data_IF_332533629812
#
_entry.id   IF_332533629812
#
_cell.length_a   1.000
_cell.length_b   1.000
_cell.length_c   1.000
_cell.angle_alpha   90.00
_cell.angle_beta   90.00
_cell.angle_gamma   90.00
#
_symmetry.space_group_name_H-M   'P 1'
#
loop_
_entity.id
_entity.type
_entity.pdbx_description
1 polymer ?
#
# COMPACT_ATOMS: atom_id res chain seq x y z
N UNK A 1 -0.07 16.47 21.28
CA UNK A 1 -0.68 15.67 20.68
C UNK A 1 -1.52 16.18 19.45
N UNK A 2 -1.47 16.16 18.26
CA UNK A 2 -2.31 16.56 17.52
C UNK A 2 -3.47 15.34 16.75
N UNK A 3 -3.94 15.26 17.64
CA UNK A 3 -5.49 14.36 17.27
C UNK A 3 -6.57 15.46 16.95
N UNK A 4 -6.71 14.92 15.74
CA UNK A 4 -7.87 14.83 15.05
C UNK A 4 -9.19 14.03 15.38
N UNK A 5 -10.14 14.79 16.16
CA UNK A 5 -11.04 14.35 16.59
C UNK A 5 -12.17 14.49 15.67
N UNK A 6 -12.18 13.31 14.62
CA UNK A 6 -13.57 13.58 13.61
C UNK A 6 -14.73 12.80 14.83
N UNK A 7 -15.76 13.11 14.58
CA UNK A 7 -16.92 12.68 14.84
C UNK A 7 -17.54 11.72 13.49
N UNK A 8 -17.22 10.58 14.18
CA UNK A 8 -17.80 9.15 13.07
C UNK A 8 -19.65 9.36 14.19
N UNK A 9 -20.15 9.67 13.11
CA UNK A 9 -21.62 9.10 13.53
C UNK A 9 -22.10 8.02 13.14
N UNK A 10 -22.75 7.13 14.01
CA UNK A 10 -23.65 5.76 13.66
C UNK A 10 -24.58 5.85 13.10
N UNK A 11 -25.28 5.44 12.46
CA UNK A 11 -26.63 5.50 11.91
C UNK A 11 -27.38 5.52 13.07
N UNK A 12 -27.55 4.76 14.48
CA UNK A 12 -28.15 5.41 15.68
C UNK A 12 -28.33 7.13 15.54
N UNK A 13 -27.74 7.98 15.52
CA UNK A 13 -27.52 9.49 15.38
C UNK A 13 -26.51 9.90 16.50
N UNK A 14 -26.04 8.61 17.54
CA UNK A 14 -24.96 8.37 18.53
C UNK A 14 -23.85 8.78 17.77
N UNK A 15 -22.98 10.12 17.72
CA UNK A 15 -21.76 10.77 17.56
C UNK A 15 -20.66 10.06 18.03
N UNK A 16 -19.55 9.54 18.34
CA UNK A 16 -18.50 9.17 19.10
C UNK A 16 -17.45 9.39 18.27
N UNK A 17 -16.54 10.32 19.05
CA UNK A 17 -14.70 10.97 18.70
C UNK A 17 -14.10 9.66 18.23
N UNK A 18 -14.18 9.35 17.05
CA UNK A 18 -12.97 8.75 16.34
C UNK A 18 -11.78 9.50 16.24
N UNK A 19 -10.62 8.93 16.79
CA UNK A 19 -9.10 9.49 17.05
C UNK A 19 -9.02 9.07 15.84
N UNK A 20 -9.02 9.29 14.66
CA UNK A 20 -7.80 9.27 13.46
C UNK A 20 -6.39 9.44 13.84
N UNK A 21 -5.61 9.23 14.29
CA UNK A 21 -4.24 9.30 14.15
C UNK A 21 -3.51 9.75 13.35
N UNK A 22 -3.09 11.38 12.88
CA UNK A 22 -2.24 11.68 11.81
C UNK A 22 -1.46 11.13 11.58
N UNK A 23 -0.68 10.98 12.53
CA UNK A 23 0.42 10.53 12.83
C UNK A 23 0.75 9.33 13.87
N UNK A 24 1.80 8.30 14.25
CA UNK A 24 2.10 7.61 14.68
C UNK A 24 2.86 8.60 16.26
N UNK A 25 2.44 8.27 17.75
CA UNK A 25 3.32 9.19 18.81
C UNK A 25 4.08 7.78 19.30
N UNK A 26 4.63 8.18 20.32
CA UNK A 26 5.80 6.85 21.11
C UNK A 26 4.47 6.27 21.78
N UNK A 27 3.47 7.01 22.39
CA UNK A 27 2.40 6.36 23.23
C UNK A 27 1.33 5.57 22.23
N UNK A 28 1.16 5.47 21.03
CA UNK A 28 0.41 4.71 20.20
C UNK A 28 1.44 3.75 19.80
N UNK A 29 2.33 3.76 19.54
CA UNK A 29 3.29 2.89 19.04
C UNK A 29 3.29 1.99 20.23
N UNK A 30 3.62 2.16 21.33
CA UNK A 30 3.67 1.37 22.59
C UNK A 30 2.59 -0.02 22.62
N UNK A 31 1.53 0.37 21.82
CA UNK A 31 0.19 -1.22 21.70
C UNK A 31 0.67 -1.95 20.63
N UNK A 32 1.32 -1.16 19.42
CA UNK A 32 1.65 -1.51 18.23
C UNK A 32 0.45 -1.99 17.63
N UNK A 33 0.02 -0.42 16.50
CA UNK A 33 -1.16 -0.93 15.91
C UNK A 33 -1.64 -1.49 14.69
N UNK A 34 -0.27 -1.82 14.09
CA UNK A 34 0.19 -2.37 12.98
C UNK A 34 -0.23 -4.02 12.82
N UNK A 35 -0.98 -4.56 11.74
CA UNK A 35 -1.60 -6.00 11.86
C UNK A 35 -0.79 -6.77 10.91
N UNK A 36 -0.29 -7.75 11.05
CA UNK A 36 0.27 -9.06 9.95
C UNK A 36 2.06 -8.72 10.46
N UNK A 37 2.00 -8.54 11.59
CA UNK A 37 3.56 -8.26 11.97
C UNK A 37 4.43 -7.14 11.20
N UNK A 38 3.56 -6.04 11.23
CA UNK A 38 3.81 -4.70 10.30
C UNK A 38 4.28 -3.82 12.16
N UNK A 39 5.65 -3.06 11.72
CA UNK A 39 6.27 -2.24 12.76
C UNK A 39 5.58 -0.60 12.96
N UNK A 40 5.28 -0.28 14.02
CA UNK A 40 4.64 1.25 14.16
C UNK A 40 6.23 1.60 14.84
N UNK A 41 6.51 3.04 13.73
CA UNK A 41 7.51 3.78 14.20
C UNK A 41 6.62 5.47 14.76
N UNK A 42 7.41 6.13 15.54
CA UNK A 42 6.75 7.43 15.93
C UNK A 42 7.00 8.66 14.74
N UNK A 43 6.42 9.36 14.31
CA UNK A 43 6.11 10.65 13.24
C UNK A 43 5.61 10.02 12.18
N UNK A 44 5.47 8.27 11.71
CA UNK A 44 5.32 8.04 10.91
C UNK A 44 3.98 8.35 10.07
N UNK A 45 2.91 8.32 9.63
CA UNK A 45 1.36 8.24 9.36
C UNK A 45 0.68 7.10 8.68
N UNK A 46 2.12 5.79 8.57
CA UNK A 46 1.38 4.61 8.43
C UNK A 46 2.77 3.75 8.77
N UNK A 47 2.44 2.27 8.99
CA UNK A 47 2.99 1.29 9.07
C UNK A 47 4.09 0.70 8.46
N UNK A 48 5.37 0.36 8.84
CA UNK A 48 6.05 -0.61 8.24
C UNK A 48 5.41 -1.61 7.47
N UNK A 49 5.22 -2.14 6.62
CA UNK A 49 4.46 -3.35 6.45
C UNK A 49 5.37 -4.88 6.05
N UNK A 50 5.46 -5.85 6.41
CA UNK A 50 5.90 -6.70 6.27
C UNK A 50 5.53 -7.20 4.81
N UNK A 51 6.47 -7.87 3.88
CA UNK A 51 6.02 -8.53 3.17
C UNK A 51 4.25 -9.08 2.78
N UNK A 52 4.02 -8.74 1.55
CA UNK A 52 2.36 -9.42 1.61
C UNK A 52 1.66 -8.43 1.56
N UNK A 53 2.10 -7.53 2.62
CA UNK A 53 0.58 -6.88 3.18
C UNK A 53 1.18 -5.13 2.70
N UNK A 54 -0.26 -4.09 2.93
CA UNK A 54 -0.23 -2.78 2.86
C UNK A 54 -1.16 -2.33 3.56
N UNK A 55 -1.42 -0.82 3.12
CA UNK A 55 -2.05 -0.23 3.76
C UNK A 55 -1.85 0.52 5.26
N UNK A 56 -2.66 1.28 5.79
CA UNK A 56 -1.53 2.37 6.81
C UNK A 56 -1.63 1.25 8.12
N UNK A 57 -2.31 0.36 8.17
CA UNK A 57 -2.03 -0.24 9.11
C UNK A 57 -1.69 -1.93 8.61
N UNK A 58 -1.61 -2.54 7.68
CA UNK A 58 -0.77 -3.47 7.54
C UNK A 58 -2.31 -4.32 6.78
N UNK A 59 -3.34 -4.48 7.10
CA UNK A 59 -4.82 -4.59 6.98
C UNK A 59 -4.96 -5.13 5.86
N UNK A 60 -4.42 -4.69 4.49
CA UNK A 60 -4.86 -5.35 2.96
C UNK A 60 -3.51 -6.41 2.77
N UNK A 61 -4.13 -6.96 1.82
CA UNK A 61 -3.00 -8.00 0.92
C UNK A 61 -2.45 -7.12 0.03
N UNK A 62 -0.97 -6.96 -0.05
CA UNK A 62 -0.30 -5.91 -1.08
C UNK A 62 -0.79 -6.83 -2.81
N UNK A 63 -1.74 -6.03 -3.38
CA UNK A 63 -1.77 -5.98 -4.98
C UNK A 63 -2.69 -5.01 -5.63
N UNK A 64 -2.72 -5.52 -6.91
CA UNK A 64 -3.12 -4.17 -7.84
C UNK A 64 -5.22 -4.26 -7.44
N UNK A 65 -5.52 -3.27 -7.43
CA UNK A 65 -7.22 -3.20 -7.49
C UNK A 65 -7.66 -3.41 -8.79
N UNK A 66 -7.48 -2.64 -9.27
CA UNK A 66 -7.79 -2.60 -11.02
C UNK A 66 -6.85 -3.35 -11.75
N UNK A 67 -7.34 -3.86 -12.92
CA UNK A 67 -6.71 -4.99 -14.20
C UNK A 67 -5.79 -3.60 -14.91
N UNK A 68 -5.86 -2.26 -14.97
CA UNK A 68 -5.03 -1.32 -15.60
C UNK A 68 -4.48 -1.31 -15.12
N UNK A 69 -3.66 -1.08 -13.81
CA UNK A 69 -2.55 -0.94 -13.15
C UNK A 69 -1.11 -0.53 -13.83
N UNK A 70 -1.17 -1.80 -14.40
CA UNK A 70 0.20 -2.41 -15.74
C UNK A 70 0.29 -1.43 -16.30
N UNK A 71 -0.78 -0.78 -17.03
CA UNK A 71 -1.23 0.69 -18.09
C UNK A 71 -0.61 1.61 -17.68
N UNK A 72 -1.30 1.99 -16.65
CA UNK A 72 -1.03 3.34 -16.12
C UNK A 72 0.43 3.50 -15.18
N UNK A 73 0.75 2.07 -14.79
CA UNK A 73 2.36 2.33 -14.41
C UNK A 73 3.25 2.71 -15.72
N UNK A 74 3.31 1.86 -16.82
CA UNK A 74 3.64 2.24 -17.79
C UNK A 74 3.49 3.59 -18.62
N UNK A 75 2.45 4.12 -18.52
CA UNK A 75 1.66 5.71 -18.69
C UNK A 75 2.28 6.58 -17.69
N UNK A 76 3.00 6.15 -16.25
CA UNK A 76 3.84 6.84 -15.72
C UNK A 76 3.20 7.74 -14.78
N UNK A 77 1.97 7.36 -14.74
CA UNK A 77 0.79 7.46 -13.74
C UNK A 77 0.73 7.66 -12.36
N UNK A 78 1.21 6.80 -11.87
CA UNK A 78 1.98 6.40 -10.45
C UNK A 78 3.04 7.99 -9.36
N UNK A 79 4.01 8.54 -10.43
CA UNK A 79 4.51 9.47 -10.19
C UNK A 79 3.99 10.86 -10.65
N UNK A 80 3.30 10.62 -12.06
CA UNK A 80 3.07 12.36 -12.95
C UNK A 80 1.91 12.82 -11.76
N UNK A 81 1.28 12.03 -11.02
CA UNK A 81 -0.26 12.93 -10.17
C UNK A 81 0.22 12.45 -8.85
N UNK A 82 1.23 12.04 -8.48
CA UNK A 82 1.98 11.78 -6.69
C UNK A 82 1.26 13.08 -5.69
N UNK A 83 1.18 14.31 -6.39
CA UNK A 83 1.08 15.38 -5.97
C UNK A 83 -0.10 15.94 -6.08
N UNK A 84 -1.29 14.97 -6.38
CA UNK A 84 -2.50 15.55 -6.49
C UNK A 84 -2.96 14.57 -6.15
N UNK A 85 -3.08 13.15 -6.49
CA UNK A 85 -3.92 12.14 -5.67
C UNK A 85 -2.85 11.11 -5.15
N UNK A 86 -3.10 10.08 -4.63
CA UNK A 86 -2.53 8.68 -3.68
C UNK A 86 -3.29 7.73 -4.75
N UNK A 87 -4.52 7.85 -5.45
CA UNK A 87 -5.25 6.76 -6.17
C UNK A 87 -4.23 6.51 -6.28
N UNK A 88 -3.06 5.92 -7.14
CA UNK A 88 -2.34 4.99 -7.80
C UNK A 88 -1.87 4.64 -6.68
N UNK A 89 -1.06 4.86 -5.89
CA UNK A 89 -0.36 4.34 -4.69
C UNK A 89 -0.99 3.09 -3.92
N UNK A 90 -2.40 3.88 -3.78
CA UNK A 90 -3.21 2.81 -2.95
C UNK A 90 -4.15 1.51 -3.81
N UNK A 91 -4.11 2.09 -4.97
CA UNK A 91 -4.95 1.10 -5.60
C UNK A 91 -4.31 0.31 -7.11
N UNK A 92 -3.06 0.17 -7.04
CA UNK A 92 -1.65 -0.16 -7.94
C UNK A 92 -1.05 -0.59 -6.93
N UNK A 93 -0.57 -0.64 -5.96
CA UNK A 93 0.60 -0.91 -4.76
C UNK A 93 1.71 -1.90 -5.24
N UNK A 94 1.82 -2.36 -6.40
CA UNK A 94 1.94 -3.82 -6.83
C UNK A 94 3.15 -2.56 -8.02
N UNK A 95 2.02 -2.28 -8.99
CA UNK A 95 2.76 -1.83 -10.14
C UNK A 95 3.55 -0.41 -9.62
N UNK A 96 2.88 0.37 -8.96
CA UNK A 96 3.78 1.62 -8.39
C UNK A 96 4.70 1.18 -7.53
N UNK A 97 4.92 0.04 -7.23
CA UNK A 97 6.21 -0.01 -6.52
C UNK A 97 5.92 0.19 -4.88
N UNK A 98 5.11 0.15 -4.25
CA UNK A 98 4.10 0.59 -3.20
C UNK A 98 4.51 -0.51 -1.86
N UNK A 99 4.58 -1.93 -2.41
CA UNK A 99 4.72 -3.02 -1.87
C UNK A 99 5.29 -4.05 -2.60
N UNK A 100 5.68 -5.52 -2.22
CA UNK A 100 5.84 -6.67 -2.19
C UNK A 100 4.48 -7.94 -2.53
N UNK A 101 3.66 -8.44 -3.38
CA UNK A 101 2.69 -9.21 -3.25
C UNK A 101 3.51 -10.86 -2.22
N UNK A 102 2.76 -11.18 -1.92
CA UNK A 102 3.17 -12.73 -1.26
C UNK A 102 3.03 -13.29 -2.69
N UNK A 103 3.38 -14.25 -3.06
CA UNK A 103 3.44 -15.32 -4.14
C UNK A 103 2.43 -16.26 -4.76
N UNK A 104 2.07 -16.59 -3.02
CA UNK A 104 0.39 -17.03 -2.98
C UNK A 104 -0.93 -16.34 -3.84
N UNK A 105 -0.74 -15.03 -3.48
CA UNK A 105 -1.63 -13.78 -3.79
C UNK A 105 -1.39 -13.33 -4.91
N UNK A 106 -0.08 -13.33 -5.89
CA UNK A 106 0.27 -12.64 -7.11
C UNK A 106 -0.63 -13.72 -8.05
N UNK A 107 -1.94 -13.05 -8.70
CA UNK A 107 -2.19 -13.66 -9.75
C UNK A 107 -2.03 -13.56 -11.06
N UNK A 108 -0.21 -13.20 -10.94
CA UNK A 108 0.61 -13.32 -11.90
C UNK A 108 1.75 -14.01 -12.02
N UNK A 109 1.47 -15.20 -11.13
CA UNK A 109 2.82 -16.41 -11.26
C UNK A 109 2.18 -17.45 -12.31
N UNK A 110 1.25 -16.88 -13.03
CA UNK A 110 1.12 -18.46 -14.20
C UNK A 110 0.50 -16.81 -15.76
N UNK A 111 1.78 -16.40 -16.20
CA UNK A 111 2.04 -16.67 -17.37
C UNK A 111 3.05 -15.39 -18.03
N UNK A 112 4.02 -14.98 -17.70
CA UNK A 112 4.64 -14.27 -17.76
C UNK A 112 5.89 -15.29 -17.99
N UNK A 113 5.99 -16.10 -19.04
CA UNK A 113 7.14 -16.40 -19.98
C UNK A 113 8.46 -15.65 -19.55
N UNK A 114 9.12 -15.56 -18.83
CA UNK A 114 10.30 -14.78 -18.75
C UNK A 114 11.33 -14.64 -20.10
N UNK A 115 10.58 -14.02 -21.12
CA UNK A 115 11.39 -13.65 -21.99
C UNK A 115 13.13 -13.86 -21.72
N UNK A 116 14.10 -14.59 -21.43
CA UNK A 116 15.19 -15.40 -21.57
C UNK A 116 15.54 -14.04 -22.57
N UNK A 117 16.46 -12.97 -21.71
CA UNK A 117 17.12 -12.43 -22.63
C UNK A 117 18.40 -13.38 -23.20
N UNK A 118 18.19 -13.83 -24.67
CA UNK A 118 19.32 -14.56 -25.22
C UNK A 118 20.51 -13.79 -25.39
N UNK A 119 21.58 -13.99 -25.23
CA UNK A 119 22.57 -13.26 -26.05
C UNK A 119 23.06 -13.01 -27.21
N UNK A 120 23.19 -12.04 -27.42
CA UNK A 120 23.70 -12.19 -28.85
C UNK A 120 25.19 -12.53 -29.17
N UNK A 121 24.63 -13.54 -29.80
CA UNK A 121 25.66 -14.53 -30.48
C UNK A 121 26.03 -14.22 -32.07
N UNK A 122 26.46 -13.62 -32.42
CA UNK A 122 27.41 -13.89 -33.78
C UNK A 122 27.24 -14.87 -33.79
N UNK A 123 26.41 -15.30 -35.53
CA UNK A 123 26.97 -16.21 -36.74
C UNK A 123 27.01 -15.88 -37.61
N UNK A 124 27.77 -15.61 -38.31
CA UNK A 124 28.32 -15.81 -39.91
C UNK A 124 27.53 -14.47 -40.96
#
# INVERSE_FOLDING_TARGET
>A
MELNSVKSCFFSGNCQPQLILKRFTQENCKFNPCLNGGTCLPGRTSCLCTFGWMGRYCHRHCRNIYKSCERWAMEDKCEQVRTQTNFFDVNCAVSCNQCIPDPKHSMLASSFTAHRNLPLFFIS
#
